data_IF_996839593851
#
_entry.id   IF_996839593851
#
_cell.length_a   1.000
_cell.length_b   1.000
_cell.length_c   1.000
_cell.angle_alpha   90.00
_cell.angle_beta   90.00
_cell.angle_gamma   90.00
#
_symmetry.space_group_name_H-M   'P 1'
#
loop_
_entity.id
_entity.type
_entity.pdbx_description
1 polymer ?
#
# COMPACT_ATOMS: atom_id res chain seq x y z
N UNK A 1 3.85 22.89 0.06
CA UNK A 1 5.05 22.15 -0.52
C UNK A 1 4.98 21.12 0.32
N UNK A 2 4.13 19.73 0.00
CA UNK A 2 4.61 18.62 0.71
C UNK A 2 5.86 17.95 0.02
N UNK A 3 6.45 17.18 0.91
CA UNK A 3 7.78 16.95 0.54
C UNK A 3 7.31 15.59 -0.50
N UNK A 4 8.95 15.07 -1.17
CA UNK A 4 8.54 14.02 -1.70
C UNK A 4 8.33 12.64 -1.04
N UNK A 5 7.69 11.78 -1.11
CA UNK A 5 7.67 10.58 -0.40
C UNK A 5 6.60 10.45 0.61
N UNK A 6 6.14 11.59 0.86
CA UNK A 6 5.24 11.73 2.15
C UNK A 6 3.37 11.44 1.93
N UNK A 7 3.40 9.68 2.33
CA UNK A 7 1.87 9.03 2.56
C UNK A 7 1.05 9.99 3.68
N UNK A 8 0.01 10.57 2.91
CA UNK A 8 -0.65 11.39 3.71
C UNK A 8 -1.87 10.83 4.18
N UNK A 9 -2.56 10.06 4.60
CA UNK A 9 -3.19 9.45 5.63
C UNK A 9 -4.81 10.18 5.36
N UNK A 10 -5.62 9.94 4.44
CA UNK A 10 -7.08 10.91 4.35
C UNK A 10 -8.12 9.70 5.12
N UNK A 11 -9.57 10.09 5.72
CA UNK A 11 -10.72 9.57 6.03
C UNK A 11 -11.20 9.65 4.71
N UNK A 12 -11.53 8.35 4.43
CA UNK A 12 -12.20 8.21 3.10
C UNK A 12 -13.04 9.25 2.55
N UNK A 13 -13.42 10.04 1.79
CA UNK A 13 -14.76 10.65 1.40
C UNK A 13 -15.72 9.66 1.29
N UNK A 14 -17.04 10.14 1.81
CA UNK A 14 -18.09 9.20 1.89
C UNK A 14 -18.70 9.02 1.06
N UNK A 15 -18.35 9.39 -0.23
CA UNK A 15 -19.00 10.16 -1.49
C UNK A 15 -18.49 9.48 -2.83
N UNK A 16 -17.70 8.73 -2.74
CA UNK A 16 -17.42 8.00 -3.70
C UNK A 16 -17.37 6.88 -4.09
N UNK A 17 -18.06 6.83 -5.44
CA UNK A 17 -19.37 5.77 -6.05
C UNK A 17 -17.96 4.52 -5.88
N UNK A 18 -18.14 3.51 -5.18
CA UNK A 18 -17.54 2.23 -5.19
C UNK A 18 -18.12 1.25 -5.91
N UNK A 19 -17.50 0.42 -7.01
CA UNK A 19 -18.18 -0.69 -7.82
C UNK A 19 -18.20 -1.63 -6.69
N UNK A 20 -17.85 -1.98 -5.86
CA UNK A 20 -17.67 -2.59 -4.63
C UNK A 20 -17.23 -2.37 -3.40
N UNK A 21 -17.92 -1.38 -2.88
CA UNK A 21 -17.26 -1.14 -1.25
C UNK A 21 -16.91 -2.28 -0.46
N UNK A 22 -15.74 -1.62 -0.45
CA UNK A 22 -15.01 -2.94 1.15
C UNK A 22 -16.01 -2.76 2.32
N UNK A 23 -15.97 -4.04 3.32
CA UNK A 23 -16.62 -3.62 4.57
C UNK A 23 -16.66 -3.11 5.47
N UNK A 24 -15.13 -2.86 5.76
CA UNK A 24 -14.43 -2.55 6.91
C UNK A 24 -13.89 -1.21 7.14
N UNK A 25 -13.31 -0.68 8.05
CA UNK A 25 -12.73 0.52 7.80
C UNK A 25 -11.67 1.19 6.98
N UNK A 26 -12.36 1.75 6.08
CA UNK A 26 -11.29 2.53 4.42
C UNK A 26 -10.39 3.39 4.98
N UNK A 27 -9.09 3.85 4.93
CA UNK A 27 -8.79 4.83 4.64
C UNK A 27 -7.85 5.32 3.15
N UNK A 28 -7.99 6.11 2.44
CA UNK A 28 -7.36 6.39 1.54
C UNK A 28 -5.63 7.28 2.21
N UNK A 29 -4.54 7.01 0.65
CA UNK A 29 -3.48 7.50 0.55
C UNK A 29 -3.90 8.43 -0.54
N UNK A 30 -3.74 9.75 -0.63
CA UNK A 30 -2.86 10.50 -1.42
C UNK A 30 -2.02 10.83 -2.56
N UNK A 31 -1.79 10.50 -4.05
CA UNK A 31 -0.57 10.22 -4.12
C UNK A 31 0.23 11.58 -4.54
N UNK A 32 1.48 11.59 -3.49
CA UNK A 32 2.10 12.85 -3.84
C UNK A 32 3.04 13.86 -5.03
N UNK A 33 3.83 14.58 -5.17
CA UNK A 33 3.69 15.20 -6.15
C UNK A 33 4.91 14.27 -7.54
N UNK A 34 5.43 13.70 -6.92
CA UNK A 34 6.13 12.74 -7.12
C UNK A 34 5.80 11.78 -7.88
N UNK A 35 4.53 11.19 -7.81
CA UNK A 35 4.10 10.14 -8.17
C UNK A 35 4.62 8.55 -7.22
N UNK A 36 3.85 7.55 -7.58
CA UNK A 36 4.08 6.87 -7.24
C UNK A 36 4.07 5.77 -8.22
N UNK A 37 5.24 4.95 -9.07
CA UNK A 37 5.22 4.44 -10.24
C UNK A 37 4.36 4.68 -11.39
N UNK A 38 2.78 3.87 -11.81
CA UNK A 38 1.99 4.33 -12.51
C UNK A 38 1.02 5.00 -11.70
N UNK A 39 0.78 5.58 -10.99
CA UNK A 39 0.00 6.78 -10.16
C UNK A 39 0.50 8.01 -10.58
N UNK A 40 -0.66 9.04 -10.33
CA UNK A 40 0.06 10.25 -10.65
C UNK A 40 -0.74 11.05 -9.21
N UNK A 41 -0.07 12.37 -9.14
CA UNK A 41 -0.04 13.13 -8.16
C UNK A 41 -1.61 13.31 -8.04
N UNK A 42 -2.21 13.07 -6.90
CA UNK A 42 -3.40 13.60 -6.55
C UNK A 42 -4.38 12.09 -6.73
N UNK A 43 -3.83 10.72 -7.57
CA UNK A 43 -4.60 9.32 -7.17
C UNK A 43 -4.70 9.41 -5.79
N UNK A 44 -6.00 8.84 -5.34
CA UNK A 44 -5.97 8.21 -4.06
C UNK A 44 -6.09 6.63 -4.10
N UNK A 45 -5.08 6.17 -3.27
CA UNK A 45 -4.97 4.44 -3.01
C UNK A 45 -5.59 4.08 -1.58
N UNK A 46 -6.81 3.43 -1.68
CA UNK A 46 -7.27 2.68 -0.78
C UNK A 46 -7.00 1.53 -0.30
N UNK A 47 -7.26 1.41 1.52
CA UNK A 47 -7.01 0.37 2.09
C UNK A 47 -8.13 0.47 3.05
N UNK A 48 -8.23 -1.21 3.68
CA UNK A 48 -8.90 -1.47 4.54
C UNK A 48 -8.08 -1.78 5.65
N UNK A 49 -8.32 -1.17 6.64
CA UNK A 49 -7.49 -1.39 8.18
C UNK A 49 -8.08 -2.36 8.92
N UNK A 50 -9.06 -3.24 8.53
CA UNK A 50 -9.50 -4.65 8.96
C UNK A 50 -9.36 -5.43 8.06
N UNK A 51 -8.84 -5.66 7.09
CA UNK A 51 -8.51 -6.55 5.94
C UNK A 51 -7.93 -7.93 6.42
N UNK A 52 -8.72 -8.74 6.24
CA UNK A 52 -8.98 -10.05 6.34
C UNK A 52 -7.47 -10.76 6.01
N UNK A 53 -6.92 -10.34 4.67
CA UNK A 53 -5.73 -10.67 3.82
C UNK A 53 -4.36 -9.87 4.95
N UNK A 54 -4.52 -9.54 5.72
CA UNK A 54 -3.45 -8.54 6.32
C UNK A 54 -2.55 -9.66 7.08
N UNK A 55 -2.84 -10.44 7.53
CA UNK A 55 -2.86 -11.35 8.77
C UNK A 55 -2.39 -12.59 7.89
N UNK A 56 -2.41 -12.39 6.13
CA UNK A 56 -1.96 -13.67 5.56
C UNK A 56 -0.62 -13.62 4.71
N UNK A 57 0.01 -12.93 4.53
CA UNK A 57 1.45 -12.50 3.98
C UNK A 57 1.11 -13.47 2.74
N UNK A 58 1.32 -15.07 2.82
CA UNK A 58 1.25 -15.65 1.46
C UNK A 58 0.30 -15.31 0.58
N UNK A 59 -1.03 -14.78 1.18
CA UNK A 59 -2.07 -14.92 -0.23
C UNK A 59 -1.68 -12.99 -0.75
N UNK A 60 -0.82 -12.06 0.04
CA UNK A 60 -0.60 -10.78 -0.48
C UNK A 60 0.57 -11.04 -1.60
N UNK A 61 1.22 -11.82 -1.67
CA UNK A 61 2.18 -11.99 -2.89
C UNK A 61 1.32 -11.44 -4.24
N UNK A 62 2.08 -11.11 -4.61
CA UNK A 62 1.80 -10.45 -6.52
C UNK A 62 1.03 -9.12 -6.13
N UNK A 63 0.44 -9.27 -4.71
CA UNK A 63 -0.42 -7.75 -4.82
C UNK A 63 0.54 -6.90 -4.49
N UNK A 64 0.05 -5.67 -4.25
CA UNK A 64 0.37 -4.36 -4.70
C UNK A 64 -0.28 -3.69 -2.68
N UNK A 65 0.55 -3.33 -2.11
CA UNK A 65 0.73 -3.22 -0.75
C UNK A 65 1.18 -1.85 0.15
N UNK A 66 0.17 -1.63 0.98
CA UNK A 66 0.78 -0.50 2.27
C UNK A 66 1.75 -1.83 3.23
N UNK A 67 2.84 -1.29 3.62
CA UNK A 67 4.12 -1.97 4.38
C UNK A 67 4.43 -0.49 5.22
N UNK A 68 3.75 -1.49 6.68
CA UNK A 68 4.52 -0.15 7.58
C UNK A 68 5.66 -0.87 8.70
N UNK A 69 6.81 -0.31 9.24
CA UNK A 69 8.11 -0.94 9.54
C UNK A 69 7.35 -0.52 11.18
N UNK A 70 7.93 -1.52 12.21
CA UNK A 70 8.03 -0.92 13.79
C UNK A 70 8.36 -0.02 14.01
N UNK A 71 8.92 1.20 13.28
CA UNK A 71 9.52 2.49 13.33
C UNK A 71 8.22 3.48 12.62
N UNK A 72 7.31 3.20 12.39
CA UNK A 72 6.33 3.86 11.82
C UNK A 72 6.43 4.23 10.46
N UNK A 73 7.48 3.97 9.44
CA UNK A 73 7.98 3.96 8.24
C UNK A 73 6.91 3.16 7.39
N UNK A 74 6.23 3.79 6.26
CA UNK A 74 5.21 3.38 5.51
C UNK A 74 5.62 3.38 3.60
N UNK A 75 5.26 2.12 3.50
CA UNK A 75 5.85 1.99 1.81
C UNK A 75 5.24 1.63 1.28
N UNK A 76 5.06 1.60 -0.45
CA UNK A 76 3.88 0.88 -1.22
C UNK A 76 4.56 0.25 -2.74
N UNK A 77 4.43 -0.94 -2.27
CA UNK A 77 5.34 -2.05 -3.32
C UNK A 77 4.30 -2.73 -3.42
N UNK A 78 4.86 -3.63 -4.89
CA UNK A 78 4.36 -5.09 -4.44
C UNK A 78 4.76 -6.11 -3.65
N UNK A 79 4.39 -6.67 -3.21
CA UNK A 79 4.59 -8.00 -2.09
C UNK A 79 5.21 -9.05 -2.42
N UNK A 80 6.58 -9.66 -2.54
CA UNK A 80 7.17 -10.84 -2.89
C UNK A 80 7.45 -11.92 -2.36
N UNK A 81 7.76 -12.64 -2.27
CA UNK A 81 8.19 -14.00 -1.49
C UNK A 81 9.72 -13.38 -1.27
N UNK A 82 10.13 -13.77 0.24
CA UNK A 82 11.56 -13.01 0.43
C UNK A 82 12.64 -14.30 -0.36
N UNK A 83 13.38 -14.06 -1.00
CA UNK A 83 14.72 -14.56 -1.48
C UNK A 83 15.47 -15.34 -0.42
N UNK A 84 15.43 -15.19 0.77
CA UNK A 84 15.51 -16.08 2.05
C UNK A 84 14.70 -16.02 2.80
N UNK A 85 14.31 -17.28 2.66
CA UNK A 85 13.27 -17.84 4.00
C UNK A 85 13.60 -17.34 5.23
N UNK A 86 13.26 -16.33 5.96
CA UNK A 86 13.33 -15.96 6.92
C UNK A 86 12.08 -15.83 7.54
N UNK A 87 11.57 -15.90 9.00
CA UNK A 87 10.05 -16.44 8.83
C UNK A 87 9.70 -14.73 9.23
N UNK A 88 8.43 -14.61 8.98
CA UNK A 88 7.89 -13.03 8.77
C UNK A 88 8.51 -12.27 8.41
N UNK A 89 9.35 -12.24 7.15
CA UNK A 89 9.93 -11.29 6.33
C UNK A 89 8.77 -11.06 4.63
N UNK A 90 8.98 -10.19 4.21
CA UNK A 90 8.71 -9.91 2.85
C UNK A 90 9.49 -9.13 2.13
N UNK A 91 9.83 -9.30 1.06
CA UNK A 91 10.10 -8.49 -0.37
C UNK A 91 9.35 -7.87 -0.74
N UNK A 92 9.50 -6.47 -1.07
CA UNK A 92 8.92 -5.22 -1.64
C UNK A 92 9.46 -4.82 -2.92
N UNK A 93 8.96 -4.91 -4.19
CA UNK A 93 9.02 -4.19 -5.15
C UNK A 93 8.65 -2.66 -5.28
N UNK A 94 9.32 -1.75 -5.66
CA UNK A 94 9.29 -0.94 -5.82
C UNK A 94 7.90 -0.67 -7.15
N UNK A 95 7.18 0.30 -7.49
CA UNK A 95 6.31 0.38 -8.55
C UNK A 95 6.77 1.04 -9.54
N UNK A 96 7.92 1.99 -9.21
CA UNK A 96 8.54 2.88 -9.82
C UNK A 96 9.49 2.41 -11.20
N UNK A 97 10.59 1.56 -10.30
CA UNK A 97 11.47 0.81 -11.01
C UNK A 97 11.79 -0.51 -11.10
N UNK A 98 11.51 -1.21 -10.44
CA UNK A 98 10.86 -2.39 -9.64
C UNK A 98 11.89 -3.06 -8.81
N UNK A 99 12.83 -2.04 -8.21
CA UNK A 99 13.75 -1.98 -7.28
C UNK A 99 13.23 -3.06 -5.75
N UNK A 100 14.33 -4.15 -5.98
CA UNK A 100 13.40 -4.69 -4.65
C UNK A 100 13.66 -4.80 -3.29
N UNK A 101 12.94 -4.62 -1.94
CA UNK A 101 13.47 -4.03 -0.88
C UNK A 101 13.32 -5.62 0.01
N UNK A 102 14.62 -5.97 0.35
CA UNK A 102 14.40 -7.29 0.33
C UNK A 102 14.30 -7.33 2.03
N UNK A 103 13.67 -8.49 2.46
CA UNK A 103 13.93 -9.22 4.14
C UNK A 103 13.01 -7.85 4.86
N UNK A 104 11.69 -7.20 4.37
CA UNK A 104 11.71 -6.52 5.55
C UNK A 104 10.98 -7.23 6.35
N UNK A 105 10.67 -6.45 7.45
CA UNK A 105 10.00 -7.17 8.94
C UNK A 105 8.40 -5.90 9.06
N UNK A 106 7.75 -6.22 8.04
CA UNK A 106 6.32 -5.64 8.53
C UNK A 106 5.79 -5.53 9.96
N UNK A 107 5.15 -4.48 10.23
CA UNK A 107 4.51 -4.57 11.58
C UNK A 107 2.82 -4.75 11.21
N UNK A 108 2.66 -4.23 9.76
CA UNK A 108 1.37 -4.18 9.46
C UNK A 108 2.03 -4.26 7.95
N UNK A 109 1.14 -4.87 6.99
CA UNK A 109 0.74 -5.64 5.67
C UNK A 109 -0.86 -4.89 5.17
N UNK A 110 -1.15 -4.24 4.26
CA UNK A 110 -2.63 -4.12 3.74
C UNK A 110 -2.52 -3.70 2.40
N UNK A 111 -3.10 -4.48 2.20
CA UNK A 111 -3.58 -4.99 0.21
C UNK A 111 -4.28 -3.43 -0.17
N UNK A 112 -3.88 -3.07 -0.74
CA UNK A 112 -3.93 -2.23 -1.94
C UNK A 112 -5.79 -2.59 -2.27
N UNK A 113 -7.17 -1.96 -2.30
CA UNK A 113 -8.47 -2.61 -2.56
C UNK A 113 -8.49 -1.49 -3.91
N UNK A 114 -8.32 -0.30 -3.97
CA UNK A 114 -9.21 0.67 -5.51
C UNK A 114 -7.97 1.55 -5.23
N UNK A 115 -7.78 2.00 -6.41
CA UNK A 115 -7.18 3.21 -6.87
C UNK A 115 -8.73 3.87 -7.84
N UNK A 116 -8.53 5.30 -7.16
CA UNK A 116 -9.45 6.64 -7.79
C UNK A 116 -8.39 7.04 -8.58
N UNK A 117 -8.30 7.37 -9.73
CA UNK A 117 -7.34 8.26 -10.67
C UNK A 117 -8.43 9.68 -10.49
N UNK A 118 -7.13 10.73 -10.06
CA UNK A 118 -7.61 12.17 -10.38
C UNK A 118 -8.16 12.33 -11.56
N UNK A 119 -9.58 12.74 -11.91
CA UNK A 119 -9.84 13.11 -13.18
C UNK A 119 -9.88 14.62 -14.06
#
# INVERSE_FOLDING_TARGET
>A
MLADGQIIERAPCLETDWPVRPRGDLFCIEVGVSGHGVWQQGDLLFFDRADPLADQPGQLIGKICLVESDTGEKRIGRCRLPAKRQGGTIDLEELADGHIQSSLKPLKILPLRLVLPLV
#
